data_IF_995131519514
#
_entry.id   IF_995131519514
#
_cell.length_a   1.000
_cell.length_b   1.000
_cell.length_c   1.000
_cell.angle_alpha   90.00
_cell.angle_beta   90.00
_cell.angle_gamma   90.00
#
_symmetry.space_group_name_H-M   'P 1'
#
loop_
_entity.id
_entity.type
_entity.pdbx_description
1 polymer ?
#
# COMPACT_ATOMS: atom_id res chain seq x y z
N UNK A 1 -28.21 12.99 -5.43
CA UNK A 1 -29.85 12.63 -5.46
C UNK A 1 -30.45 14.06 -5.07
N UNK A 2 -30.34 15.13 -4.23
CA UNK A 2 -30.61 16.25 -3.87
C UNK A 2 -30.09 17.28 -4.84
N UNK A 3 -29.00 17.45 -5.40
CA UNK A 3 -28.72 17.95 -6.26
C UNK A 3 -29.60 18.15 -7.91
N UNK A 4 -29.82 17.20 -8.23
CA UNK A 4 -30.89 17.34 -9.45
C UNK A 4 -32.12 17.38 -8.96
N UNK A 5 -32.74 17.31 -8.01
CA UNK A 5 -34.11 17.32 -7.55
C UNK A 5 -33.99 18.85 -7.47
N UNK A 6 -33.07 19.41 -6.35
CA UNK A 6 -33.34 21.08 -6.20
C UNK A 6 -33.01 21.32 -8.09
N UNK A 7 -32.33 21.35 -8.93
CA UNK A 7 -32.43 21.78 -10.21
C UNK A 7 -33.21 21.11 -10.95
N UNK A 8 -34.26 21.10 -10.76
CA UNK A 8 -35.30 20.52 -11.39
C UNK A 8 -36.86 21.13 -10.82
N UNK A 9 -36.74 21.35 -9.57
CA UNK A 9 -38.05 21.85 -9.06
C UNK A 9 -37.69 23.80 -9.13
N UNK A 10 -36.23 23.70 -9.36
CA UNK A 10 -35.52 25.32 -9.39
C UNK A 10 -35.59 26.11 -10.73
N UNK A 11 -35.53 25.13 -11.66
CA UNK A 11 -35.52 25.28 -12.98
C UNK A 11 -34.31 25.70 -14.01
N UNK A 12 -33.24 25.42 -13.21
CA UNK A 12 -32.03 25.74 -13.36
C UNK A 12 -31.14 24.71 -14.44
N UNK A 13 -31.63 24.26 -14.90
CA UNK A 13 -31.20 23.46 -16.32
C UNK A 13 -30.95 24.10 -17.39
N UNK A 14 -31.38 25.37 -17.81
CA UNK A 14 -30.93 25.66 -18.55
C UNK A 14 -29.54 26.20 -18.59
N UNK A 15 -28.64 26.62 -17.70
CA UNK A 15 -27.83 26.94 -17.74
C UNK A 15 -25.92 26.38 -16.56
N UNK A 16 -26.94 25.33 -15.83
CA UNK A 16 -25.63 24.23 -15.15
C UNK A 16 -25.56 23.36 -15.02
N UNK A 17 -24.62 22.82 -15.60
CA UNK A 17 -24.69 21.18 -15.40
C UNK A 17 -23.31 21.18 -13.87
N UNK A 18 -23.70 20.61 -12.52
CA UNK A 18 -23.13 20.84 -11.53
C UNK A 18 -22.34 19.39 -11.46
N UNK A 19 -22.86 18.67 -12.19
CA UNK A 19 -21.89 16.86 -12.02
C UNK A 19 -20.91 17.35 -12.31
N UNK A 20 -20.38 17.77 -13.41
CA UNK A 20 -19.01 17.79 -13.67
C UNK A 20 -18.19 18.34 -12.83
N UNK A 21 -18.12 18.86 -12.19
CA UNK A 21 -17.57 19.67 -11.02
C UNK A 21 -16.72 19.15 -10.43
N UNK A 22 -18.02 17.83 -9.82
CA UNK A 22 -17.15 16.35 -8.98
C UNK A 22 -15.97 16.02 -9.47
N UNK A 23 -15.91 15.51 -10.86
CA UNK A 23 -14.52 15.49 -11.08
C UNK A 23 -13.30 15.61 -10.29
N UNK A 24 -13.58 17.32 -10.17
CA UNK A 24 -12.07 18.10 -9.10
C UNK A 24 -12.09 17.64 -8.14
N UNK A 25 -13.13 16.62 -7.30
CA UNK A 25 -13.33 16.32 -5.88
C UNK A 25 -12.79 14.91 -5.78
N UNK A 26 -12.84 14.51 -6.71
CA UNK A 26 -12.73 12.66 -7.00
C UNK A 26 -11.32 12.34 -6.78
N UNK A 27 -10.37 12.89 -7.39
CA UNK A 27 -8.84 13.39 -7.36
C UNK A 27 -8.41 13.06 -6.20
N UNK A 28 -8.41 14.30 -5.17
CA UNK A 28 -7.86 14.49 -3.55
C UNK A 28 -8.52 12.92 -2.54
N UNK A 29 -10.31 13.21 -2.74
CA UNK A 29 -11.27 12.31 -2.47
C UNK A 29 -10.30 11.12 -2.29
N UNK A 30 -9.57 10.43 -3.55
CA UNK A 30 -8.75 9.18 -3.43
C UNK A 30 -7.69 9.02 -2.88
N UNK A 31 -6.93 10.30 -3.34
CA UNK A 31 -5.56 10.56 -2.61
C UNK A 31 -5.77 10.41 -0.72
N UNK A 32 -6.43 11.31 -0.46
CA UNK A 32 -6.86 11.48 1.11
C UNK A 32 -7.46 9.83 1.20
N UNK A 33 -7.95 9.42 0.88
CA UNK A 33 -8.50 7.67 1.52
C UNK A 33 -7.38 6.69 1.48
N UNK A 34 -6.49 6.82 0.60
CA UNK A 34 -5.48 5.69 0.98
C UNK A 34 -4.42 6.75 1.78
N UNK A 35 -4.00 7.78 1.87
CA UNK A 35 -3.08 8.60 2.84
C UNK A 35 -3.67 8.11 4.16
N UNK A 36 -5.03 8.02 4.48
CA UNK A 36 -5.43 7.76 5.86
C UNK A 36 -5.68 5.69 6.05
N UNK A 37 -5.76 5.16 4.99
CA UNK A 37 -5.40 4.00 5.12
C UNK A 37 -4.41 3.45 5.15
N UNK A 38 -3.47 3.90 4.72
CA UNK A 38 -2.26 3.78 5.01
C UNK A 38 -1.28 4.73 6.27
N UNK A 39 -2.02 5.38 7.02
CA UNK A 39 -1.67 6.41 8.16
C UNK A 39 -0.18 6.66 7.68
N UNK A 40 -0.24 7.32 6.74
CA UNK A 40 0.96 8.39 6.17
C UNK A 40 0.96 9.59 6.32
N UNK A 41 -0.30 10.38 7.05
CA UNK A 41 -0.82 11.95 6.14
C UNK A 41 -1.30 12.57 7.54
N UNK A 42 -0.54 12.67 8.53
CA UNK A 42 -1.04 13.87 9.82
C UNK A 42 -1.36 15.36 9.38
N UNK A 43 -1.26 15.40 8.06
CA UNK A 43 -1.95 17.08 7.85
C UNK A 43 -3.00 17.21 8.27
N UNK A 44 -3.16 18.68 8.59
CA UNK A 44 -4.73 18.72 9.97
C UNK A 44 -5.38 19.18 8.58
N UNK A 45 -6.63 19.35 8.86
CA UNK A 45 -7.90 19.03 8.24
C UNK A 45 -8.37 20.94 7.29
N UNK A 46 -7.37 21.69 8.03
CA UNK A 46 -7.73 22.82 7.19
C UNK A 46 -6.65 23.09 5.94
N UNK A 47 -5.35 21.76 5.67
CA UNK A 47 -4.49 21.97 4.82
C UNK A 47 -5.59 21.03 3.97
N UNK A 48 -6.18 20.00 4.34
CA UNK A 48 -6.26 18.90 3.34
C UNK A 48 -7.99 19.64 2.41
N UNK A 49 -8.78 20.36 3.09
CA UNK A 49 -9.57 21.20 2.70
C UNK A 49 -9.33 22.14 1.25
N UNK A 50 -7.53 22.40 1.38
CA UNK A 50 -7.50 23.52 0.43
C UNK A 50 -7.25 22.94 -0.84
N UNK A 51 -7.22 21.42 -0.73
CA UNK A 51 -7.41 20.79 -2.32
C UNK A 51 -9.00 20.96 -3.18
N UNK A 52 -9.67 20.97 -2.32
CA UNK A 52 -11.01 21.26 -2.80
C UNK A 52 -11.37 22.64 -2.75
N UNK A 53 -10.41 23.38 -2.94
CA UNK A 53 -11.02 24.96 -3.66
C UNK A 53 -11.25 25.53 -5.09
N UNK A 54 -10.00 24.26 -5.90
CA UNK A 54 -10.62 24.71 -7.00
C UNK A 54 -12.05 24.05 -7.49
N UNK A 55 -12.66 23.45 -6.96
CA UNK A 55 -13.69 23.48 -7.05
C UNK A 55 -14.86 24.65 -6.93
N UNK A 56 -15.05 25.24 -5.99
CA UNK A 56 -15.04 26.74 -5.97
C UNK A 56 -15.11 27.65 -6.69
N UNK A 57 -13.36 27.53 -7.03
CA UNK A 57 -13.17 28.69 -8.49
C UNK A 57 -13.24 28.18 -9.68
N UNK A 58 -14.20 26.92 -9.97
CA UNK A 58 -14.51 26.69 -11.05
C UNK A 58 -16.42 26.48 -10.93
N UNK A 59 -16.58 26.92 -10.04
CA UNK A 59 -18.62 27.02 -10.18
C UNK A 59 -18.51 27.75 -11.40
N UNK A 60 -17.99 29.06 -11.20
CA UNK A 60 -18.75 30.23 -12.21
C UNK A 60 -18.59 29.67 -13.76
N UNK A 61 -17.94 28.70 -13.90
CA UNK A 61 -17.70 28.45 -15.35
C UNK A 61 -18.00 26.96 -15.57
N UNK A 62 -18.99 26.70 -14.85
CA UNK A 62 -19.71 25.49 -15.59
C UNK A 62 -20.67 25.16 -16.82
N UNK A 63 -21.01 26.53 -17.26
CA UNK A 63 -20.69 26.86 -18.51
C UNK A 63 -20.12 26.38 -20.06
N UNK A 64 -19.04 26.00 -19.28
CA UNK A 64 -18.07 25.82 -20.35
C UNK A 64 -17.71 24.15 -20.08
N UNK A 65 -18.92 23.25 -19.71
CA UNK A 65 -18.52 22.00 -19.54
C UNK A 65 -17.40 21.22 -19.80
N UNK A 66 -17.48 21.20 -21.27
CA UNK A 66 -15.96 20.36 -21.45
C UNK A 66 -14.70 21.55 -20.73
N UNK A 67 -14.44 22.16 -20.95
CA UNK A 67 -13.23 22.55 -20.44
C UNK A 67 -13.13 22.14 -18.67
N UNK A 68 -14.11 22.41 -18.17
CA UNK A 68 -13.99 22.24 -16.85
C UNK A 68 -13.82 20.19 -16.40
N UNK A 69 -14.50 19.51 -17.08
CA UNK A 69 -14.03 18.02 -17.57
C UNK A 69 -12.76 17.66 -17.78
N UNK A 70 -12.42 18.82 -18.23
CA UNK A 70 -10.83 18.65 -19.27
C UNK A 70 -9.79 18.83 -18.00
N UNK A 71 -9.92 19.62 -16.97
CA UNK A 71 -9.42 20.55 -15.76
C UNK A 71 -9.64 19.25 -14.91
N UNK A 72 -10.98 18.49 -14.57
CA UNK A 72 -10.97 17.63 -13.77
C UNK A 72 -10.29 16.55 -14.19
N UNK A 73 -10.50 16.14 -15.43
CA UNK A 73 -9.45 15.03 -15.71
C UNK A 73 -7.78 15.08 -15.34
N UNK A 74 -7.55 16.54 -16.05
CA UNK A 74 -5.87 16.74 -15.48
C UNK A 74 -5.80 16.17 -13.49
N UNK A 75 -6.69 16.67 -12.82
CA UNK A 75 -6.42 16.83 -11.50
C UNK A 75 -6.87 15.38 -11.25
N UNK A 76 -7.42 14.66 -11.25
CA UNK A 76 -7.51 13.26 -11.29
C UNK A 76 -6.66 12.49 -11.41
N UNK A 77 -5.88 12.59 -12.90
CA UNK A 77 -4.43 12.33 -13.22
C UNK A 77 -3.28 12.62 -12.52
N UNK A 78 -3.28 13.50 -12.17
CA UNK A 78 -2.08 14.06 -10.70
C UNK A 78 -2.44 13.52 -9.60
N UNK A 79 -3.76 13.52 -9.46
CA UNK A 79 -4.17 12.56 -7.93
C UNK A 79 -3.70 11.06 -7.85
N UNK A 80 -4.13 10.47 -8.86
CA UNK A 80 -3.88 8.84 -9.27
C UNK A 80 -2.34 8.79 -9.25
N UNK A 81 -1.65 10.05 -9.42
CA UNK A 81 -0.26 9.21 -9.89
C UNK A 81 0.35 9.94 -8.52
N UNK A 82 -0.01 10.62 -7.89
CA UNK A 82 0.53 10.84 -6.67
C UNK A 82 -0.19 9.43 -5.30
N UNK A 83 -1.48 9.06 -6.01
CA UNK A 83 -1.48 7.70 -4.64
C UNK A 83 -0.82 6.51 -5.11
N UNK A 84 -0.71 6.46 -6.43
CA UNK A 84 0.11 5.36 -7.08
C UNK A 84 1.98 5.28 -6.37
N UNK A 85 2.41 6.80 -6.20
CA UNK A 85 3.85 6.69 -5.19
C UNK A 85 3.83 6.78 -3.96
N UNK A 86 2.41 7.06 -3.59
CA UNK A 86 2.45 7.02 -2.11
C UNK A 86 1.93 5.30 -1.27
N UNK A 87 1.30 4.90 -2.26
CA UNK A 87 1.62 2.87 -2.43
C UNK A 87 2.61 2.58 -2.43
N UNK A 88 3.45 3.01 -3.64
CA UNK A 88 4.86 2.18 -3.51
C UNK A 88 5.68 3.05 -2.58
N UNK A 89 5.65 3.92 -1.91
CA UNK A 89 6.51 4.47 -1.24
C UNK A 89 6.44 3.69 0.41
N UNK A 90 4.99 3.86 0.84
CA UNK A 90 4.27 2.62 1.79
C UNK A 90 5.36 1.20 1.92
N UNK A 91 5.35 1.17 0.74
CA UNK A 91 6.08 -0.57 0.25
C UNK A 91 6.99 -0.53 0.68
N UNK A 92 7.79 -0.10 -0.23
CA UNK A 92 9.33 0.37 0.24
C UNK A 92 9.72 0.94 1.69
N UNK A 93 8.84 1.43 2.56
CA UNK A 93 9.39 1.63 3.87
C UNK A 93 8.84 0.77 5.07
N UNK A 94 8.05 -0.48 4.66
CA UNK A 94 7.58 -1.64 4.90
C UNK A 94 8.84 -2.27 5.35
N UNK A 95 9.57 -2.46 4.07
CA UNK A 95 10.98 -3.39 4.09
C UNK A 95 11.81 -2.88 4.79
N UNK A 96 12.03 -1.77 4.98
CA UNK A 96 13.01 -1.54 5.74
C UNK A 96 12.68 -1.56 7.48
N UNK A 97 11.46 -1.86 8.07
CA UNK A 97 11.01 -1.76 9.32
C UNK A 97 11.06 -3.16 10.09
N UNK A 98 10.25 -4.04 8.84
CA UNK A 98 9.88 -5.23 9.28
C UNK A 98 10.21 -6.83 8.51
N UNK A 99 9.99 -7.50 9.37
CA UNK A 99 10.18 -8.81 8.55
C UNK A 99 9.35 -9.92 7.93
N UNK A 100 8.12 -9.05 7.89
CA UNK A 100 6.81 -10.02 8.05
C UNK A 100 6.55 -9.35 6.57
N UNK A 101 6.94 -8.30 5.79
CA UNK A 101 6.22 -7.50 4.58
C UNK A 101 5.47 -8.29 3.73
N UNK A 102 5.97 -9.31 3.34
CA UNK A 102 5.71 -10.20 1.92
C UNK A 102 4.21 -11.35 2.33
N UNK A 103 3.91 -10.70 4.01
CA UNK A 103 2.86 -11.13 4.39
C UNK A 103 1.96 -9.92 4.89
N UNK A 104 2.46 -8.67 4.60
CA UNK A 104 1.36 -7.50 4.50
C UNK A 104 0.74 -7.36 2.74
N UNK A 105 -0.15 -8.15 2.58
CA UNK A 105 -1.05 -8.06 1.19
C UNK A 105 -1.37 -6.95 1.08
N UNK A 106 -0.60 -6.28 0.35
CA UNK A 106 -1.21 -4.84 -0.04
C UNK A 106 -1.00 -4.73 -1.83
N UNK A 107 -1.26 -6.21 -2.23
CA UNK A 107 -1.90 -6.45 -3.48
C UNK A 107 -3.16 -6.02 -3.57
N UNK A 108 -4.50 -6.17 -2.58
CA UNK A 108 -5.84 -5.10 -2.48
C UNK A 108 -5.43 -3.75 -2.70
N UNK A 109 -4.84 -3.08 -1.85
CA UNK A 109 -4.77 -1.55 -2.05
C UNK A 109 -4.75 -1.53 -3.19
N UNK A 110 -3.78 -2.03 -4.11
CA UNK A 110 -3.21 -1.33 -5.87
C UNK A 110 -4.75 -1.94 -6.23
N UNK A 111 -4.96 -3.18 -6.24
CA UNK A 111 -6.27 -3.86 -6.85
C UNK A 111 -7.57 -2.49 -6.52
N UNK A 112 -7.42 -2.16 -5.61
CA UNK A 112 -8.53 -0.99 -5.47
C UNK A 112 -8.22 0.43 -6.11
N UNK A 113 -7.08 0.78 -6.14
CA UNK A 113 -6.84 1.63 -6.51
C UNK A 113 -6.85 1.59 -8.50
N UNK A 114 -6.91 0.28 -8.53
CA UNK A 114 -6.91 0.33 -10.32
C UNK A 114 -8.32 0.12 -10.46
N UNK A 115 -9.30 -0.05 -9.52
CA UNK A 115 -10.71 -0.41 -9.54
C UNK A 115 -11.07 0.96 -9.25
N UNK A 116 -10.48 2.05 -8.58
CA UNK A 116 -10.61 3.38 -8.74
C UNK A 116 -10.53 4.10 -10.26
N UNK A 117 -9.52 3.76 -10.56
CA UNK A 117 -8.95 4.57 -11.95
C UNK A 117 -9.50 3.81 -13.32
N UNK A 118 -10.16 2.57 -13.49
CA UNK A 118 -11.57 2.21 -14.36
C UNK A 118 -12.83 2.80 -14.16
N UNK A 119 -12.76 3.12 -12.95
CA UNK A 119 -13.92 3.08 -12.95
C UNK A 119 -14.26 5.14 -13.37
N UNK A 120 -13.08 5.96 -12.92
CA UNK A 120 -12.87 6.95 -13.47
C UNK A 120 -12.91 7.56 -15.04
N UNK A 121 -12.35 6.17 -15.44
CA UNK A 121 -12.45 6.02 -17.07
C UNK A 121 -13.36 5.91 -17.96
N UNK A 122 -13.80 5.01 -16.72
CA UNK A 122 -16.02 4.38 -17.48
C UNK A 122 -16.57 6.02 -17.35
N UNK A 123 -16.64 6.62 -15.97
CA UNK A 123 -17.38 8.30 -15.54
C UNK A 123 -17.00 9.25 -16.79
N UNK A 124 -15.80 9.14 -17.09
CA UNK A 124 -15.22 10.12 -18.12
C UNK A 124 -15.74 9.91 -19.84
N UNK A 125 -15.64 8.45 -19.71
CA UNK A 125 -16.52 8.12 -21.32
C UNK A 125 -18.15 8.78 -21.24
N UNK A 126 -18.42 8.54 -19.84
CA UNK A 126 -19.83 8.75 -19.82
C UNK A 126 -20.43 9.96 -19.80
N UNK A 127 -19.69 10.93 -19.20
CA UNK A 127 -19.90 12.28 -19.46
C UNK A 127 -19.64 13.05 -20.80
N UNK A 128 -18.85 12.66 -21.34
CA UNK A 128 -18.78 12.63 -22.59
C UNK A 128 -19.78 12.38 -23.34
N UNK A 129 -19.87 11.65 -23.12
CA UNK A 129 -21.69 10.48 -24.13
C UNK A 129 -22.91 11.37 -23.52
N UNK A 130 -22.70 12.05 -22.20
CA UNK A 130 -24.15 12.40 -22.10
C UNK A 130 -25.05 13.54 -22.98
N UNK A 131 -24.22 14.27 -23.96
CA UNK A 131 -24.77 15.08 -24.70
C UNK A 131 -25.71 14.36 -25.85
N UNK A 132 -25.31 13.07 -26.23
CA UNK A 132 -25.66 12.32 -27.21
C UNK A 132 -26.56 11.34 -26.89
N UNK A 133 -26.82 10.79 -25.98
CA UNK A 133 -27.56 10.09 -25.10
C UNK A 133 -29.03 10.32 -24.78
N UNK A 134 -30.36 9.75 -25.09
CA UNK A 134 -31.16 9.79 -24.59
C UNK A 134 -31.84 10.09 -22.94
N UNK A 135 -32.87 10.18 -22.72
CA UNK A 135 -32.90 10.61 -20.76
C UNK A 135 -32.93 9.11 -20.70
N UNK A 136 -33.49 7.99 -20.98
CA UNK A 136 -33.79 6.46 -20.51
C UNK A 136 -32.32 6.15 -20.86
N UNK A 137 -31.12 6.05 -21.61
CA UNK A 137 -29.97 5.62 -21.15
C UNK A 137 -29.04 6.76 -20.70
N UNK A 138 -29.16 8.02 -20.03
CA UNK A 138 -28.23 8.66 -18.94
C UNK A 138 -28.83 8.20 -17.83
N UNK A 139 -30.22 7.85 -17.48
CA UNK A 139 -30.75 7.26 -16.45
C UNK A 139 -30.19 6.12 -15.75
N UNK A 140 -29.86 5.09 -16.91
CA UNK A 140 -29.40 3.44 -16.75
C UNK A 140 -28.25 3.99 -16.31
N UNK A 141 -27.15 4.92 -17.48
CA UNK A 141 -25.69 4.87 -17.13
C UNK A 141 -25.73 5.71 -15.05
N UNK A 142 -26.55 6.48 -14.99
CA UNK A 142 -26.71 7.04 -13.45
C UNK A 142 -27.11 5.92 -12.54
N UNK A 143 -27.86 4.91 -12.73
CA UNK A 143 -28.23 3.65 -12.26
C UNK A 143 -26.62 2.42 -11.88
N UNK A 144 -26.29 2.54 -12.97
CA UNK A 144 -25.21 1.69 -12.84
C UNK A 144 -23.96 2.10 -12.40
N UNK A 145 -23.75 3.47 -12.65
CA UNK A 145 -22.58 4.07 -11.35
C UNK A 145 -22.55 4.43 -10.06
N UNK A 146 -24.04 4.59 -9.84
CA UNK A 146 -24.19 4.08 -8.34
C UNK A 146 -24.01 2.76 -7.62
N UNK A 147 -24.56 1.71 -8.42
CA UNK A 147 -24.15 0.36 -8.13
C UNK A 147 -23.00 -0.20 -8.21
N UNK A 148 -22.00 0.14 -8.98
CA UNK A 148 -20.51 0.31 -9.05
C UNK A 148 -20.35 0.72 -8.23
N UNK A 149 -20.23 2.15 -7.67
CA UNK A 149 -19.94 2.82 -6.06
C UNK A 149 -20.36 2.23 -5.12
N UNK A 150 -21.53 1.84 -4.94
CA UNK A 150 -21.97 0.88 -3.99
C UNK A 150 -21.18 -0.57 -3.69
N UNK A 151 -21.13 -1.47 -5.30
CA UNK A 151 -20.01 -2.59 -5.00
C UNK A 151 -18.95 -2.19 -4.30
N UNK A 152 -17.82 -1.15 -4.59
CA UNK A 152 -16.68 -0.56 -4.77
C UNK A 152 -16.42 -0.59 -2.78
N UNK A 153 -17.46 0.22 -2.12
CA UNK A 153 -17.08 0.75 -1.43
C UNK A 153 -17.84 -0.58 -0.33
N UNK A 154 -18.73 -1.29 -0.23
CA UNK A 154 -18.76 -2.44 -0.24
C UNK A 154 -17.61 -3.26 0.19
N UNK A 155 -16.98 -3.78 -1.01
CA UNK A 155 -15.67 -4.33 -1.10
C UNK A 155 -14.90 -3.52 -0.13
N UNK A 156 -14.51 -2.15 -0.35
CA UNK A 156 -13.37 -1.41 0.55
C UNK A 156 -13.67 -1.83 1.97
N UNK A 157 -14.70 -1.55 2.32
CA UNK A 157 -15.23 -1.91 4.39
C UNK A 157 -14.64 -3.66 4.25
N UNK A 158 -15.07 -4.31 3.14
CA UNK A 158 -15.23 -5.26 3.66
C UNK A 158 -13.28 -6.01 3.71
N UNK A 159 -12.93 -5.37 2.97
CA UNK A 159 -11.12 -5.24 2.93
C UNK A 159 -10.72 -4.57 4.10
N UNK A 160 -10.84 -3.35 4.41
CA UNK A 160 -10.26 -2.65 5.49
C UNK A 160 -10.77 -3.16 7.11
N UNK A 161 -11.95 -3.86 7.25
CA UNK A 161 -12.29 -4.82 8.45
C UNK A 161 -11.71 -6.36 8.77
N UNK A 162 -11.43 -6.77 7.55
CA UNK A 162 -10.35 -8.06 7.46
C UNK A 162 -9.06 -7.93 7.70
N UNK A 163 -8.36 -6.97 6.84
CA UNK A 163 -6.96 -6.87 6.54
C UNK A 163 -6.48 -6.44 8.30
N UNK A 164 -5.14 -6.63 8.59
CA UNK A 164 -4.72 -6.26 10.02
C UNK A 164 -4.53 -4.80 10.10
N UNK A 165 -4.97 -3.90 11.02
CA UNK A 165 -4.50 -2.71 10.84
C UNK A 165 -3.11 -2.15 10.42
N UNK A 166 -2.77 -1.56 9.19
CA UNK A 166 -1.72 -1.22 8.99
C UNK A 166 -1.09 0.51 9.96
N UNK A 167 0.12 0.21 10.24
CA UNK A 167 0.96 0.89 11.54
C UNK A 167 1.17 2.50 10.67
N UNK A 168 1.90 3.36 11.23
CA UNK A 168 2.56 4.63 11.05
C UNK A 168 3.73 4.22 10.55
N UNK A 169 4.24 3.19 9.21
CA UNK A 169 5.37 2.62 8.88
C UNK A 169 5.85 3.61 8.32
N UNK A 170 5.59 4.50 7.65
CA UNK A 170 6.35 5.55 7.02
C UNK A 170 7.31 6.67 7.97
N UNK A 171 6.70 7.18 9.11
CA UNK A 171 7.30 8.07 10.00
C UNK A 171 8.17 6.66 10.73
N UNK A 172 8.05 5.75 11.21
CA UNK A 172 9.14 4.74 11.52
C UNK A 172 9.69 4.61 10.74
N UNK A 173 9.93 4.72 9.57
CA UNK A 173 10.87 4.19 8.10
C UNK A 173 11.74 5.97 7.76
N UNK A 174 11.63 7.19 8.38
CA UNK A 174 11.66 8.11 8.12
C UNK A 174 12.51 8.61 9.72
N UNK A 175 12.18 8.14 10.73
CA UNK A 175 13.25 7.83 12.10
C UNK A 175 14.30 7.29 11.77
N UNK A 176 14.12 6.16 11.13
CA UNK A 176 15.53 5.61 10.49
C UNK A 176 16.52 6.31 9.89
N UNK A 177 16.20 6.98 8.99
CA UNK A 177 16.95 8.10 8.00
C UNK A 177 17.55 9.27 8.91
N UNK A 178 16.72 9.84 9.52
CA UNK A 178 17.06 11.12 10.61
C UNK A 178 17.81 10.72 11.44
N UNK A 179 18.65 9.64 12.23
CA UNK A 179 18.98 9.94 12.98
C UNK A 179 20.59 9.96 12.76
N UNK A 180 21.63 10.42 13.76
CA UNK A 180 22.84 10.82 13.94
C UNK A 180 23.98 10.09 12.55
N UNK A 181 24.85 10.40 11.99
CA UNK A 181 25.60 9.26 11.68
C UNK A 181 25.89 8.54 12.32
N UNK A 182 25.95 7.57 12.03
CA UNK A 182 26.51 6.33 12.88
C UNK A 182 28.41 6.18 12.88
N UNK A 183 28.70 6.33 14.61
CA UNK A 183 29.76 7.13 15.28
C UNK A 183 30.94 6.14 15.21
N UNK A 184 30.39 4.63 14.95
CA UNK A 184 31.25 3.34 15.24
C UNK A 184 31.60 2.43 13.93
N UNK A 185 32.82 1.43 14.03
CA UNK A 185 32.32 0.69 12.39
C UNK A 185 31.43 -0.42 12.68
N UNK A 186 30.97 -0.14 10.85
CA UNK A 186 29.44 -0.70 11.31
C UNK A 186 30.19 -2.50 10.96
N UNK A 187 30.99 -2.96 10.95
CA UNK A 187 31.49 -4.11 11.16
C UNK A 187 31.05 -5.01 12.73
N UNK A 188 31.54 -4.20 13.89
CA UNK A 188 31.55 -4.12 14.84
C UNK A 188 30.14 -4.18 15.55
N UNK A 189 29.43 -3.74 14.57
CA UNK A 189 27.58 -3.68 14.87
C UNK A 189 27.29 -4.28 14.42
N UNK A 190 27.25 -5.18 12.94
CA UNK A 190 26.57 -5.87 12.68
C UNK A 190 27.19 -7.31 12.95
N UNK A 191 28.47 -7.36 13.92
CA UNK A 191 28.40 -8.39 14.33
C UNK A 191 27.79 -8.82 15.36
N UNK A 192 27.49 -8.14 16.54
CA UNK A 192 26.88 -7.58 17.46
C UNK A 192 25.42 -8.11 17.14
N UNK A 193 24.81 -7.00 16.44
CA UNK A 193 23.46 -7.76 15.51
C UNK A 193 23.46 -8.86 15.73
N UNK A 194 24.43 -9.48 14.73
CA UNK A 194 24.37 -11.29 13.92
C UNK A 194 24.11 -11.92 15.14
N UNK A 195 24.90 -11.94 16.05
CA UNK A 195 25.37 -12.64 17.21
C UNK A 195 24.29 -12.48 18.05
N UNK A 196 23.37 -11.47 18.36
CA UNK A 196 22.51 -11.52 19.49
C UNK A 196 21.08 -12.01 18.67
N UNK A 197 20.75 -12.07 17.56
CA UNK A 197 19.65 -12.69 16.69
C UNK A 197 19.85 -14.09 16.55
N UNK A 198 21.26 -14.34 16.23
CA UNK A 198 21.13 -15.93 15.99
C UNK A 198 21.18 -16.67 17.21
N UNK A 199 22.07 -16.00 18.60
CA UNK A 199 21.70 -16.68 20.44
C UNK A 199 20.50 -16.68 20.37
N UNK A 200 19.95 -15.60 20.69
CA UNK A 200 18.34 -15.63 20.99
C UNK A 200 17.38 -15.96 20.02
N UNK A 201 17.80 -16.72 18.91
CA UNK A 201 16.68 -17.12 17.63
C UNK A 201 15.74 -16.11 17.76
N UNK A 202 16.06 -14.35 17.90
CA UNK A 202 15.36 -13.30 17.25
C UNK A 202 14.41 -13.94 15.87
N UNK A 203 15.37 -14.53 14.76
CA UNK A 203 14.66 -14.23 13.59
C UNK A 203 13.45 -15.61 13.66
N UNK A 204 13.66 -16.22 14.43
CA UNK A 204 11.93 -17.23 14.60
C UNK A 204 10.63 -16.77 15.46
N UNK A 205 11.21 -15.27 15.56
CA UNK A 205 10.03 -14.12 16.13
C UNK A 205 8.79 -14.21 14.79
N UNK A 206 7.91 -14.54 14.73
CA UNK A 206 6.91 -13.96 13.77
C UNK A 206 6.94 -12.25 13.58
N UNK A 207 7.15 -11.83 12.76
CA UNK A 207 6.40 -10.21 12.86
C UNK A 207 7.63 -9.61 13.25
N UNK A 208 8.91 -10.33 13.60
CA UNK A 208 10.15 -9.50 13.95
C UNK A 208 10.12 -8.00 12.94
N UNK A 209 10.23 -6.51 14.28
CA UNK A 209 10.42 -5.38 13.49
C UNK A 209 11.77 -5.00 13.82
N UNK A 210 12.63 -4.19 13.16
CA UNK A 210 14.03 -3.47 13.54
C UNK A 210 14.23 -2.81 15.21
N UNK A 211 12.99 -2.31 15.03
CA UNK A 211 12.50 -1.66 16.79
C UNK A 211 12.82 -2.92 18.19
N UNK A 212 12.52 -3.98 17.58
CA UNK A 212 11.76 -5.08 18.55
C UNK A 212 13.61 -5.97 18.67
N UNK A 213 14.20 -5.49 18.00
CA UNK A 213 15.78 -5.69 17.44
C UNK A 213 16.52 -4.54 18.37
N UNK A 214 16.66 -3.06 18.55
CA UNK A 214 16.92 -2.30 18.70
C UNK A 214 16.87 -2.41 20.01
N UNK A 215 15.38 -3.01 21.09
CA UNK A 215 15.04 -2.64 21.84
C UNK A 215 15.94 -3.79 22.98
N UNK A 216 16.11 -4.68 22.17
CA UNK A 216 16.63 -5.81 22.91
C UNK A 216 18.01 -5.83 22.60
N UNK A 217 18.96 -5.21 21.90
CA UNK A 217 20.30 -4.71 21.48
C UNK A 217 20.80 -3.36 22.57
N UNK A 218 20.10 -2.49 22.86
CA UNK A 218 20.13 -1.40 22.77
C UNK A 218 20.35 -0.47 22.26
N UNK A 219 20.77 -0.26 20.63
CA UNK A 219 21.12 0.19 19.76
C UNK A 219 20.33 1.08 19.08
N UNK A 220 20.67 2.30 18.45
CA UNK A 220 19.52 2.78 17.42
C UNK A 220 19.42 1.94 16.10
N UNK A 221 18.31 2.15 16.14
CA UNK A 221 17.04 1.32 14.51
C UNK A 221 18.33 2.35 13.82
N UNK A 222 18.67 3.09 13.55
CA UNK A 222 19.53 3.48 12.05
C UNK A 222 20.82 2.87 12.11
N UNK A 223 21.27 2.48 13.24
CA UNK A 223 22.62 1.75 13.19
C UNK A 223 22.63 0.49 12.83
N UNK A 224 21.32 -0.19 13.15
CA UNK A 224 21.12 -1.47 13.15
C UNK A 224 20.68 -1.80 11.46
N UNK A 225 20.02 -1.15 10.57
CA UNK A 225 19.43 -0.62 9.71
C UNK A 225 20.92 -0.08 8.57
N UNK A 226 21.96 0.58 8.86
CA UNK A 226 22.87 1.01 8.18
C UNK A 226 24.19 -0.28 8.54
N UNK A 227 24.61 -0.74 9.66
CA UNK A 227 25.38 -1.87 9.76
C UNK A 227 24.59 -2.99 8.59
N UNK A 228 23.73 -3.37 8.90
CA UNK A 228 23.27 -4.54 7.69
C UNK A 228 23.27 -4.25 6.30
N UNK A 229 22.99 -2.77 6.20
CA UNK A 229 22.69 -2.90 4.74
C UNK A 229 24.56 -2.15 4.10
N UNK A 230 25.12 -1.86 5.06
CA UNK A 230 26.59 -1.56 4.63
C UNK A 230 27.45 -3.36 4.39
N UNK A 231 27.42 -4.08 5.54
CA UNK A 231 27.74 -5.28 5.77
C UNK A 231 27.28 -6.32 4.72
N UNK A 232 25.87 -6.42 4.37
CA UNK A 232 25.14 -7.53 3.41
C UNK A 232 24.44 -7.08 2.25
N UNK A 233 24.48 -5.42 1.87
CA UNK A 233 23.72 -5.33 0.79
C UNK A 233 22.55 -5.23 0.92
N UNK A 234 22.05 -5.89 1.95
CA UNK A 234 20.49 -6.16 2.17
C UNK A 234 19.42 -5.07 2.80
N UNK A 235 18.86 -5.26 3.10
CA UNK A 235 17.14 -4.52 3.72
C UNK A 235 17.32 -5.51 4.91
N UNK A 236 16.47 -4.85 6.18
CA UNK A 236 16.34 -5.88 7.42
C UNK A 236 15.41 -6.76 6.87
N UNK A 237 14.18 -6.72 6.40
CA UNK A 237 13.48 -8.02 5.78
C UNK A 237 14.24 -8.94 5.27
N UNK A 238 15.30 -8.82 4.29
CA UNK A 238 15.72 -9.49 3.21
C UNK A 238 16.71 -10.41 4.12
N UNK A 239 17.74 -9.83 5.35
CA UNK A 239 18.26 -10.01 6.36
C UNK A 239 17.22 -11.42 7.01
N UNK A 240 16.71 -11.18 7.79
CA UNK A 240 15.94 -11.92 8.94
C UNK A 240 15.46 -12.85 8.40
N UNK A 241 14.78 -12.67 7.04
CA UNK A 241 14.01 -13.78 5.65
C UNK A 241 15.62 -14.75 5.63
N UNK A 242 16.64 -14.06 5.27
CA UNK A 242 17.64 -15.22 4.63
C UNK A 242 18.19 -15.53 6.66
N UNK A 243 18.12 -15.53 7.53
CA UNK A 243 18.33 -16.23 8.56
C UNK A 243 17.33 -17.35 8.11
N UNK A 244 16.16 -17.28 8.35
CA UNK A 244 14.77 -18.19 8.66
C UNK A 244 15.15 -18.98 7.37
N UNK A 245 15.55 -18.68 6.15
CA UNK A 245 15.50 -19.84 4.65
C UNK A 245 16.40 -20.47 5.16
N UNK A 246 17.78 -19.87 5.70
CA UNK A 246 19.00 -20.76 5.53
C UNK A 246 18.70 -21.94 7.16
N UNK A 247 17.52 -21.60 8.01
CA UNK A 247 17.73 -22.82 9.27
C UNK A 247 16.80 -23.98 8.45
N UNK A 248 15.91 -23.46 7.39
CA UNK A 248 14.95 -24.98 6.98
C UNK A 248 15.74 -25.44 6.70
N UNK A 249 16.89 -24.79 5.48
CA UNK A 249 17.30 -26.02 4.30
C UNK A 249 18.80 -26.19 5.33
N UNK A 250 19.05 -26.05 6.65
CA UNK A 250 20.01 -26.96 7.38
C UNK A 250 19.31 -27.85 7.75
N UNK A 251 17.56 -27.73 8.60
CA UNK A 251 17.32 -28.79 8.80
C UNK A 251 16.52 -29.65 7.96
N UNK A 252 16.40 -29.48 6.49
CA UNK A 252 16.09 -30.23 5.69
C UNK A 252 17.20 -30.90 5.30
N UNK A 253 18.69 -30.92 5.74
CA UNK A 253 19.61 -31.36 5.27
C UNK A 253 20.18 -32.49 6.77
N UNK A 254 19.53 -32.05 7.95
CA UNK A 254 19.86 -32.52 9.14
C UNK A 254 18.85 -33.93 8.98
N UNK A 255 17.48 -33.59 8.95
CA UNK A 255 16.61 -34.84 8.69
C UNK A 255 16.12 -35.41 7.72
N UNK A 256 17.04 -35.49 6.60
CA UNK A 256 16.89 -35.53 4.78
C UNK A 256 15.35 -35.60 4.66
N UNK A 257 15.90 -34.79 3.44
CA UNK A 257 14.41 -34.28 2.57
C UNK A 257 13.20 -34.78 2.35
N UNK A 258 12.97 -36.18 3.02
CA UNK A 258 11.84 -37.17 2.44
C UNK A 258 11.21 -37.24 3.50
N UNK A 259 11.05 -37.10 4.90
CA UNK A 259 10.36 -37.13 5.70
C UNK A 259 9.76 -35.78 6.16
N UNK A 260 10.33 -34.32 5.86
CA UNK A 260 10.25 -33.90 6.78
C UNK A 260 8.85 -32.55 6.09
N UNK A 261 7.92 -32.01 7.19
CA UNK A 261 6.99 -30.93 6.77
C UNK A 261 8.05 -30.01 6.34
N UNK A 262 8.49 -29.24 5.52
CA UNK A 262 8.75 -28.38 5.05
C UNK A 262 8.03 -26.82 5.43
N UNK A 263 6.97 -27.21 5.66
CA UNK A 263 5.80 -25.67 5.72
C UNK A 263 5.47 -25.81 7.41
N UNK A 264 5.94 -26.88 8.22
CA UNK A 264 6.33 -27.03 9.66
C UNK A 264 7.30 -26.06 9.96
N UNK A 265 8.27 -26.72 9.23
CA UNK A 265 10.05 -25.55 9.89
C UNK A 265 10.11 -24.40 9.41
N UNK A 266 9.40 -23.89 8.37
CA UNK A 266 8.99 -22.56 7.60
C UNK A 266 8.66 -21.84 8.76
N UNK A 267 7.31 -22.40 9.64
CA UNK A 267 6.83 -21.67 10.35
C UNK A 267 7.38 -21.51 11.75
N UNK A 268 8.23 -22.91 12.10
CA UNK A 268 9.09 -22.63 13.32
C UNK A 268 10.58 -21.87 13.22
N UNK A 269 10.80 -21.47 12.05
CA UNK A 269 11.97 -20.82 11.38
C UNK A 269 10.86 -19.22 11.15
N UNK A 270 10.08 -18.85 11.95
CA UNK A 270 9.22 -17.91 12.29
C UNK A 270 8.25 -16.91 10.63
N UNK A 271 8.28 -17.65 9.59
CA UNK A 271 7.31 -17.70 8.63
C UNK A 271 5.97 -17.80 9.67
N UNK A 272 5.05 -16.64 9.28
CA UNK A 272 3.88 -16.44 9.73
C UNK A 272 2.06 -17.07 8.18
N UNK A 273 3.25 -17.40 7.10
CA UNK A 273 2.32 -17.43 6.16
C UNK A 273 3.21 -18.34 5.33
N UNK A 274 2.40 -19.55 4.55
CA UNK A 274 2.87 -20.31 3.67
C UNK A 274 3.53 -19.56 2.31
N UNK A 275 2.43 -18.46 1.43
CA UNK A 275 2.81 -17.57 0.46
C UNK A 275 3.97 -16.88 0.82
N UNK A 276 4.34 -16.14 2.17
CA UNK A 276 5.55 -15.26 2.44
C UNK A 276 6.52 -16.31 2.37
N UNK A 277 6.72 -17.91 3.17
CA UNK A 277 7.93 -19.06 2.91
C UNK A 277 7.61 -19.10 1.39
N UNK A 278 6.88 -19.45 0.65
CA UNK A 278 7.24 -19.86 -0.86
C UNK A 278 7.90 -18.76 -1.71
N UNK A 279 7.48 -17.46 -1.54
CA UNK A 279 7.66 -16.10 -1.95
C UNK A 279 9.93 -15.91 -2.02
N UNK A 280 9.87 -15.86 -0.38
CA UNK A 280 11.02 -15.61 -0.30
C UNK A 280 12.06 -16.74 -0.40
N UNK A 281 11.41 -18.08 -0.22
CA UNK A 281 12.15 -19.39 -0.28
C UNK A 281 12.62 -19.38 -2.04
N UNK A 282 11.76 -19.62 -2.80
CA UNK A 282 12.36 -19.07 -4.17
C UNK A 282 12.89 -17.99 -4.50
N UNK A 283 12.75 -16.54 -3.84
CA UNK A 283 13.45 -15.78 -4.09
C UNK A 283 15.08 -16.06 -3.75
N UNK A 284 15.00 -16.40 -3.32
CA UNK A 284 16.68 -17.12 -1.91
C UNK A 284 17.19 -18.15 -3.14
N UNK A 285 16.54 -19.09 -3.16
CA UNK A 285 17.57 -20.53 -3.69
C UNK A 285 16.86 -20.65 -4.86
N UNK A 286 16.40 -19.82 -5.64
CA UNK A 286 15.39 -20.06 -7.16
C UNK A 286 14.63 -20.98 -7.41
N UNK A 287 14.53 -21.74 -6.59
CA UNK A 287 13.35 -22.72 -6.79
C UNK A 287 12.02 -22.99 -5.39
N UNK A 288 11.50 -23.36 -5.79
CA UNK A 288 10.07 -23.42 -5.01
C UNK A 288 10.25 -24.12 -3.86
N UNK A 289 9.87 -24.37 -3.16
CA UNK A 289 9.87 -25.82 -1.72
C UNK A 289 10.17 -26.99 -2.22
N UNK A 290 8.92 -27.12 -2.74
CA UNK A 290 8.42 -28.25 -3.40
C UNK A 290 9.84 -28.98 -4.55
N UNK A 291 10.28 -27.65 -5.55
CA UNK A 291 11.17 -27.91 -6.18
C UNK A 291 12.76 -28.50 -5.73
N UNK A 292 13.15 -27.71 -4.63
CA UNK A 292 13.98 -27.76 -3.90
C UNK A 292 14.34 -29.31 -3.28
N UNK A 293 13.22 -30.20 -2.88
CA UNK A 293 13.11 -30.94 -1.79
C UNK A 293 13.69 -32.27 -2.94
N UNK A 294 13.18 -32.09 -4.28
CA UNK A 294 13.28 -32.64 -5.55
C UNK A 294 14.90 -33.00 -6.16
N UNK A 295 15.59 -31.51 -6.03
CA UNK A 295 16.78 -31.49 -6.54
C UNK A 295 17.89 -32.45 -5.78
N UNK A 296 18.64 -33.50 -6.18
CA UNK A 296 19.44 -34.53 -5.77
C UNK A 296 20.95 -33.87 -5.36
#
# INVERSE_FOLDING_TARGET
>A
MATNFAEEALGLKAYYLFTPIFTLTTGPLIYFLFASMLHTHKVPLSKKLLHFLPVLVVLPFTIYTQQVIVIGTISQLLYFTLSVRLVLMYQGACAKVRSDVNELDLSWIKSTLLLFMAFALVDLVRLNMQVYNEPGTKALWYFINLCWLLLLNLYLIVKVITQPKLTDTLAEAESIQIGSEPSENPTEIFNSIHQTITEQYLHRQPRLTIFDVAAVIGLGVKDISWAINTCRGQNFNEYINGLRVNEVKQQLQEEGRSAVNILALAMNAGFNSKSSFNSVFKRQTGYTPSQFLKLK
#
